data_IF_335212916746
#
_entry.id   IF_335212916746
#
_cell.length_a   1.000
_cell.length_b   1.000
_cell.length_c   1.000
_cell.angle_alpha   90.00
_cell.angle_beta   90.00
_cell.angle_gamma   90.00
#
_symmetry.space_group_name_H-M   'P 1'
#
loop_
_entity.id
_entity.type
_entity.pdbx_description
1 polymer ?
#
# COMPACT_ATOMS: atom_id res chain seq x y z
N UNK A 1 10.41 8.14 -23.85
CA UNK A 1 10.11 7.83 -22.54
C UNK A 1 10.60 8.10 -21.38
N UNK A 2 9.87 7.94 -20.60
CA UNK A 2 10.78 8.67 -18.97
C UNK A 2 11.90 7.24 -18.62
N UNK A 3 12.69 7.98 -18.12
CA UNK A 3 13.57 7.03 -18.08
C UNK A 3 13.55 6.02 -16.44
N UNK A 4 13.81 5.26 -16.45
CA UNK A 4 13.40 4.12 -15.55
C UNK A 4 13.67 5.10 -14.03
N UNK A 5 14.70 5.34 -13.74
CA UNK A 5 15.07 6.22 -12.05
C UNK A 5 13.94 7.34 -12.45
N UNK A 6 13.54 8.32 -12.94
CA UNK A 6 12.28 9.07 -13.20
C UNK A 6 11.00 8.34 -12.54
N UNK A 7 10.64 7.26 -13.38
CA UNK A 7 9.46 6.66 -13.24
C UNK A 7 9.62 5.96 -11.67
N UNK A 8 10.73 5.43 -11.18
CA UNK A 8 10.76 5.55 -9.33
C UNK A 8 10.51 6.52 -8.89
N UNK A 9 11.35 7.78 -9.21
CA UNK A 9 11.33 9.35 -8.60
C UNK A 9 9.56 9.69 -8.46
N UNK A 10 9.11 9.64 -9.34
CA UNK A 10 8.15 9.77 -9.88
C UNK A 10 7.11 9.19 -9.17
N UNK A 11 6.60 7.87 -8.63
CA UNK A 11 5.90 6.77 -8.23
C UNK A 11 5.36 7.70 -6.28
N UNK A 12 4.07 7.89 -6.08
CA UNK A 12 3.33 8.54 -4.87
C UNK A 12 2.44 7.50 -4.87
N UNK A 13 2.13 7.56 -3.36
CA UNK A 13 0.79 6.31 -2.72
C UNK A 13 -0.31 7.73 -2.84
N UNK A 14 -1.34 7.37 -3.76
CA UNK A 14 -2.41 8.35 -3.98
C UNK A 14 -3.47 8.23 -3.17
N UNK A 15 -3.16 8.54 -2.11
CA UNK A 15 -3.96 8.40 -0.77
C UNK A 15 -5.54 9.30 -0.69
N UNK A 16 -6.05 10.06 -1.59
CA UNK A 16 -7.24 10.42 -1.87
C UNK A 16 -8.37 9.83 -2.28
N UNK A 17 -9.98 10.27 -2.38
CA UNK A 17 -10.34 9.18 -3.16
C UNK A 17 -10.27 9.69 -4.69
N UNK A 18 -10.60 8.47 -5.91
CA UNK A 18 -10.76 8.19 -6.99
C UNK A 18 -11.90 9.00 -7.65
N UNK A 19 -12.02 8.74 -8.65
CA UNK A 19 -13.27 8.99 -9.42
C UNK A 19 -13.86 7.54 -10.01
N UNK A 20 -14.86 7.01 -8.91
CA UNK A 20 -15.68 6.05 -8.87
C UNK A 20 -16.30 5.60 -10.12
N UNK A 21 -16.58 6.79 -11.25
CA UNK A 21 -17.04 7.15 -12.60
C UNK A 21 -16.09 5.94 -13.71
N UNK A 22 -15.08 6.72 -13.51
CA UNK A 22 -13.86 6.06 -14.23
C UNK A 22 -13.09 4.62 -13.97
N UNK A 23 -13.15 4.10 -14.93
CA UNK A 23 -12.66 2.68 -14.67
C UNK A 23 -11.69 2.40 -15.55
N UNK A 24 -10.62 1.51 -15.13
CA UNK A 24 -9.12 1.02 -15.59
C UNK A 24 -9.51 -0.08 -17.36
N UNK A 25 -9.25 0.52 -18.22
CA UNK A 25 -8.92 0.00 -19.18
C UNK A 25 -8.56 -1.23 -18.82
N UNK A 26 -9.04 -2.37 -19.98
CA UNK A 26 -8.51 -3.65 -19.60
C UNK A 26 -6.84 -4.32 -19.59
N UNK A 27 -6.37 -3.10 -20.96
CA UNK A 27 -5.16 -3.16 -21.84
C UNK A 27 -4.23 -2.68 -20.31
N UNK A 28 -4.52 -1.65 -19.61
CA UNK A 28 -4.12 -0.92 -18.56
C UNK A 28 -3.64 -2.03 -17.47
N UNK A 29 -4.56 -2.62 -16.90
CA UNK A 29 -4.57 -3.68 -15.89
C UNK A 29 -3.97 -4.84 -16.21
N UNK A 30 -4.13 -5.53 -17.44
CA UNK A 30 -2.71 -5.88 -18.25
C UNK A 30 -1.42 -5.91 -18.14
N UNK A 31 -0.98 -4.15 -18.19
CA UNK A 31 0.44 -4.48 -18.53
C UNK A 31 1.02 -4.09 -16.50
N UNK A 32 -0.49 -3.64 -15.69
CA UNK A 32 -0.05 -4.00 -14.39
C UNK A 32 0.02 -4.80 -13.74
N UNK A 33 -0.48 -5.94 -14.33
CA UNK A 33 -0.58 -7.31 -13.99
C UNK A 33 0.90 -8.01 -14.64
N UNK A 34 1.23 -8.02 -15.64
CA UNK A 34 2.24 -8.18 -16.38
C UNK A 34 3.57 -7.40 -15.70
N UNK A 35 3.80 -6.37 -15.12
CA UNK A 35 4.61 -6.09 -14.44
C UNK A 35 4.84 -6.73 -13.35
N UNK A 36 3.75 -7.35 -12.69
CA UNK A 36 3.97 -7.97 -11.56
C UNK A 36 4.40 -9.83 -11.51
N UNK A 37 3.99 -10.09 -13.01
CA UNK A 37 4.25 -11.13 -12.93
C UNK A 37 6.20 -11.60 -13.45
N UNK A 38 6.47 -10.42 -13.78
CA UNK A 38 7.98 -10.13 -14.27
C UNK A 38 8.89 -9.97 -12.63
N UNK A 39 8.50 -9.95 -11.64
CA UNK A 39 8.81 -9.63 -10.48
C UNK A 39 9.77 -10.49 -10.13
N UNK A 40 11.01 -10.64 -9.51
CA UNK A 40 11.40 -11.21 -9.22
C UNK A 40 11.33 -12.49 -7.76
N UNK A 41 11.49 -13.32 -7.71
CA UNK A 41 10.69 -14.30 -6.73
C UNK A 41 12.32 -15.69 -6.06
N UNK A 42 12.34 -15.52 -5.12
CA UNK A 42 13.08 -16.72 -4.33
C UNK A 42 13.02 -17.89 -4.92
N UNK A 43 13.94 -18.59 -5.72
CA UNK A 43 14.12 -19.45 -6.45
C UNK A 43 12.91 -19.92 -7.70
N UNK A 44 12.84 -18.43 -8.10
CA UNK A 44 11.47 -18.34 -9.02
C UNK A 44 10.05 -19.08 -8.70
N UNK A 45 9.75 -19.13 -7.41
CA UNK A 45 8.82 -19.87 -6.44
C UNK A 45 7.43 -19.14 -6.95
N UNK A 46 7.31 -18.23 -7.52
CA UNK A 46 6.19 -17.22 -8.00
C UNK A 46 4.92 -18.18 -7.17
N UNK A 47 5.52 -17.63 -5.96
CA UNK A 47 4.52 -17.60 -4.57
C UNK A 47 3.66 -17.29 -4.45
N UNK A 48 2.68 -16.35 -5.26
CA UNK A 48 1.35 -15.36 -4.97
C UNK A 48 0.46 -15.39 -5.89
N UNK A 49 -0.81 -15.22 -5.62
CA UNK A 49 -1.77 -14.89 -6.47
C UNK A 49 -2.19 -13.51 -6.75
N UNK A 50 -2.52 -13.04 -7.32
CA UNK A 50 -3.53 -11.87 -7.35
C UNK A 50 -4.86 -12.31 -7.99
N UNK A 51 -5.58 -11.12 -7.10
CA UNK A 51 -7.17 -11.22 -7.31
C UNK A 51 -7.35 -9.73 -7.70
N UNK A 52 -7.97 -9.49 -8.69
CA UNK A 52 -8.81 -8.00 -9.39
C UNK A 52 -9.68 -7.50 -9.43
N UNK A 53 -10.59 -7.18 -8.29
CA UNK A 53 -11.68 -6.71 -8.20
C UNK A 53 -12.18 -5.49 -8.49
N UNK A 54 -13.07 -5.32 -9.45
CA UNK A 54 -13.46 -3.47 -10.51
C UNK A 54 -15.10 -4.09 -9.94
N UNK A 55 -15.24 -5.02 -9.64
CA UNK A 55 -17.33 -4.85 -9.26
C UNK A 55 -17.92 -4.22 -8.07
N UNK A 56 -18.29 -3.08 -8.68
CA UNK A 56 -18.71 -1.78 -7.68
C UNK A 56 -19.71 -2.73 -6.55
N UNK A 57 -19.84 -3.66 -6.70
CA UNK A 57 -21.49 -4.40 -5.66
C UNK A 57 -19.81 -5.27 -4.38
N UNK A 58 -19.19 -5.80 -5.28
CA UNK A 58 -18.18 -6.13 -4.15
C UNK A 58 -17.09 -4.90 -3.71
N UNK A 59 -16.50 -4.20 -4.59
CA UNK A 59 -16.30 -2.61 -3.91
C UNK A 59 -17.08 -2.60 -2.66
N UNK A 60 -17.96 -2.33 -2.71
CA UNK A 60 -18.93 -1.89 -1.36
C UNK A 60 -19.17 -2.60 -0.78
N UNK A 61 -19.19 -4.09 -1.32
CA UNK A 61 -18.95 -4.94 0.56
C UNK A 61 -17.89 -5.12 1.54
N UNK A 62 -17.35 -5.02 0.01
CA UNK A 62 -15.39 -4.99 1.25
C UNK A 62 -15.69 -3.83 1.56
N UNK A 63 -15.97 -2.96 1.36
CA UNK A 63 -15.46 -0.99 1.88
C UNK A 63 -16.43 -1.46 3.39
N UNK A 64 -17.93 -1.80 3.39
CA UNK A 64 -18.59 -2.16 4.33
C UNK A 64 -18.08 -2.98 5.45
N UNK A 65 -16.96 -3.69 5.30
CA UNK A 65 -16.78 -4.55 6.22
C UNK A 65 -15.86 -3.81 7.61
N UNK A 66 -16.35 -4.01 8.54
CA UNK A 66 -15.65 -2.75 9.76
C UNK A 66 -14.37 -3.48 10.83
N UNK A 67 -13.46 -3.13 10.71
CA UNK A 67 -12.14 -4.13 11.49
C UNK A 67 -12.23 -3.12 12.93
N UNK A 68 -11.88 -3.19 13.51
CA UNK A 68 -11.19 -2.70 15.11
C UNK A 68 -9.81 -1.95 14.69
N UNK A 69 -10.00 -0.70 14.99
CA UNK A 69 -8.71 0.77 14.59
C UNK A 69 -7.83 0.49 16.38
N UNK A 70 -7.27 -0.23 16.35
CA UNK A 70 -5.98 0.05 17.34
C UNK A 70 -6.12 1.12 17.75
N UNK A 71 -5.53 1.43 19.27
CA UNK A 71 -4.76 2.79 19.17
C UNK A 71 -3.55 2.77 18.70
N UNK A 72 -2.99 1.96 18.64
CA UNK A 72 -1.63 1.78 18.81
C UNK A 72 -1.33 2.43 17.38
N UNK A 73 -2.19 1.83 16.38
CA UNK A 73 -2.28 2.01 14.94
C UNK A 73 -2.15 3.60 14.88
N UNK A 74 -3.76 4.47 15.65
CA UNK A 74 -3.18 5.83 15.51
C UNK A 74 -2.63 6.68 16.11
N UNK A 75 -1.79 6.01 17.11
CA UNK A 75 -0.37 6.68 17.61
C UNK A 75 0.69 6.15 17.42
N UNK A 76 1.19 5.65 16.52
CA UNK A 76 2.35 5.39 15.80
C UNK A 76 2.17 5.89 14.15
N UNK A 77 0.99 5.79 13.30
CA UNK A 77 1.03 6.75 12.48
C UNK A 77 0.75 8.32 12.15
N UNK A 78 0.36 8.76 13.74
CA UNK A 78 -0.39 10.14 14.10
C UNK A 78 1.10 10.86 15.21
N UNK A 79 1.46 10.24 15.92
CA UNK A 79 2.32 10.59 16.71
C UNK A 79 3.81 10.45 16.09
N UNK A 80 4.29 9.18 15.84
CA UNK A 80 5.56 8.91 15.71
C UNK A 80 6.18 9.84 13.67
N UNK A 81 5.31 9.61 13.15
CA UNK A 81 5.35 9.37 11.65
C UNK A 81 4.89 10.85 11.02
N UNK A 82 4.14 11.34 11.70
CA UNK A 82 3.34 12.81 11.27
C UNK A 82 4.18 14.01 11.54
N UNK A 83 4.69 14.96 10.34
CA UNK A 83 5.69 15.95 11.02
C UNK A 83 5.13 17.07 9.88
N UNK A 84 5.18 18.19 10.58
CA UNK A 84 5.08 19.53 9.75
C UNK A 84 5.88 19.53 8.70
N UNK A 85 5.65 20.46 7.56
CA UNK A 85 6.53 20.49 6.21
C UNK A 85 8.01 20.64 6.85
N UNK A 86 8.54 21.72 7.62
CA UNK A 86 10.10 22.02 8.23
C UNK A 86 10.23 21.21 8.61
N UNK A 87 9.72 20.18 9.75
CA UNK A 87 10.20 18.85 10.80
C UNK A 87 10.45 18.14 9.33
N UNK A 88 9.58 17.85 8.40
CA UNK A 88 9.34 16.55 7.20
C UNK A 88 10.70 16.80 6.69
N UNK A 89 10.98 18.12 6.15
CA UNK A 89 12.15 18.43 5.67
C UNK A 89 13.61 17.84 6.56
N UNK A 90 13.47 18.68 7.42
CA UNK A 90 14.84 18.62 8.43
C UNK A 90 15.07 17.28 8.25
N UNK A 91 13.97 16.19 9.05
CA UNK A 91 14.28 14.46 9.50
C UNK A 91 14.12 14.15 8.42
N UNK A 92 13.73 14.39 7.19
CA UNK A 92 13.89 13.15 5.52
C UNK A 92 12.74 12.22 6.13
N UNK A 93 12.37 11.47 6.80
CA UNK A 93 11.58 10.45 7.79
C UNK A 93 10.34 11.14 8.38
N UNK A 94 9.49 9.90 7.68
CA UNK A 94 7.74 10.24 7.76
C UNK A 94 6.95 10.69 6.81
N UNK A 95 5.92 11.72 7.09
CA UNK A 95 4.89 11.94 6.36
C UNK A 95 4.39 13.14 6.97
N UNK A 96 3.87 14.08 5.75
CA UNK A 96 3.17 15.07 6.10
C UNK A 96 1.75 14.62 6.78
N UNK A 97 1.65 15.92 8.21
CA UNK A 97 0.54 15.43 8.77
C UNK A 97 -0.57 15.79 8.09
N UNK A 98 -0.68 17.12 7.30
CA UNK A 98 -1.60 17.46 6.35
C UNK A 98 -2.43 16.03 5.40
N UNK A 99 -1.54 14.99 5.35
CA UNK A 99 -1.84 14.03 4.58
C UNK A 99 -3.01 13.04 5.04
N UNK A 100 -3.41 13.37 6.53
CA UNK A 100 -4.66 12.54 7.45
C UNK A 100 -5.54 13.44 7.73
N UNK A 101 -6.76 13.24 7.88
CA UNK A 101 -8.14 13.49 7.18
C UNK A 101 -7.57 14.71 8.87
N UNK A 102 -8.87 15.37 9.48
CA UNK A 102 -8.35 16.58 10.55
C UNK A 102 -9.21 15.55 11.77
N UNK A 103 -9.74 14.79 11.34
CA UNK A 103 -9.96 13.54 12.83
C UNK A 103 -9.10 12.87 13.01
N UNK A 104 -8.19 12.50 12.13
CA UNK A 104 -6.92 11.43 12.32
C UNK A 104 -5.69 12.74 12.98
N UNK A 105 -5.55 14.01 13.05
CA UNK A 105 -4.98 14.69 13.39
C UNK A 105 -4.64 14.84 14.89
N UNK A 106 -5.69 14.11 15.98
CA UNK A 106 -5.79 14.28 17.28
C UNK A 106 -5.04 13.72 17.59
N UNK A 107 -3.58 14.25 18.68
CA UNK A 107 -2.62 14.07 19.53
C UNK A 107 -2.86 13.50 20.46
N UNK A 108 -4.06 14.00 21.34
CA UNK A 108 -4.39 13.06 22.83
C UNK A 108 -5.36 11.92 22.19
N UNK A 109 -5.35 11.31 21.03
CA UNK A 109 -5.33 10.42 20.86
C UNK A 109 -5.97 8.96 21.38
N UNK A 110 -7.25 9.35 22.14
CA UNK A 110 -8.36 8.13 22.14
C UNK A 110 -9.52 8.66 21.22
N UNK A 111 -9.55 6.91 20.56
CA UNK A 111 -10.48 6.58 19.72
C UNK A 111 -11.96 6.76 20.69
N UNK A 112 -13.00 7.63 20.57
CA UNK A 112 -13.78 7.55 20.79
C UNK A 112 -14.66 6.72 20.29
N UNK A 113 -15.91 6.74 20.29
CA UNK A 113 -16.79 6.30 19.33
C UNK A 113 -17.17 7.09 18.14
N UNK A 114 -17.28 8.52 17.75
CA UNK A 114 -17.58 8.96 16.55
C UNK A 114 -16.38 9.37 15.40
N UNK A 115 -14.69 9.02 16.31
CA UNK A 115 -13.72 8.89 15.65
C UNK A 115 -13.92 7.68 14.95
N UNK A 116 -14.27 6.64 15.39
CA UNK A 116 -14.14 5.06 15.28
C UNK A 116 -14.99 5.07 13.84
N UNK A 117 -16.58 5.59 13.94
CA UNK A 117 -17.17 5.58 13.33
C UNK A 117 -16.79 6.66 12.14
N UNK A 118 -15.98 7.74 11.42
CA UNK A 118 -15.77 8.52 10.77
C UNK A 118 -14.54 8.26 10.09
N UNK A 119 -13.65 7.23 10.63
CA UNK A 119 -12.67 6.42 10.25
C UNK A 119 -13.16 5.32 9.34
N UNK A 120 -14.10 4.25 9.82
CA UNK A 120 -14.51 3.26 9.70
C UNK A 120 -15.17 3.76 7.53
N UNK A 121 -16.47 4.96 8.06
CA UNK A 121 -16.55 6.03 6.80
C UNK A 121 -15.53 6.39 5.91
N UNK A 122 -14.46 6.94 6.53
CA UNK A 122 -13.38 6.99 5.41
C UNK A 122 -12.80 6.20 4.82
N UNK A 123 -12.14 5.04 5.46
CA UNK A 123 -12.11 3.64 4.73
C UNK A 123 -12.91 3.34 3.47
N UNK A 124 -14.15 2.78 4.57
CA UNK A 124 -15.22 2.68 3.22
C UNK A 124 -15.08 2.94 2.09
N UNK A 125 -15.20 4.38 2.35
CA UNK A 125 -15.65 5.31 1.02
C UNK A 125 -14.41 5.32 -0.02
N UNK A 126 -12.86 4.95 0.31
CA UNK A 126 -11.67 5.03 -0.20
C UNK A 126 -11.74 3.94 -0.67
N UNK A 127 -12.40 2.35 -0.54
CA UNK A 127 -12.71 1.55 -0.93
C UNK A 127 -13.35 1.45 -2.24
N UNK A 128 -14.94 2.01 -2.07
CA UNK A 128 -15.77 2.11 -2.62
C UNK A 128 -15.23 2.83 -3.90
N UNK A 129 -14.79 4.05 -3.76
CA UNK A 129 -14.71 5.15 -5.07
C UNK A 129 -13.25 4.61 -5.85
N UNK A 130 -13.20 3.68 -5.68
CA UNK A 130 -11.43 2.72 -6.45
C UNK A 130 -12.07 2.22 -7.73
N UNK A 131 -11.42 2.30 -8.84
CA UNK A 131 -11.15 1.94 -10.17
C UNK A 131 -11.39 0.11 -9.99
N UNK A 132 -10.55 -0.34 -9.45
CA UNK A 132 -10.67 -1.23 -8.76
C UNK A 132 -9.80 -1.63 -7.63
N UNK A 133 -9.43 -2.56 -6.87
CA UNK A 133 -8.90 -3.16 -5.96
C UNK A 133 -8.26 -4.51 -6.47
N UNK A 134 -6.79 -4.57 -6.13
CA UNK A 134 -5.66 -5.80 -6.02
C UNK A 134 -5.24 -6.52 -4.71
N UNK A 135 -5.28 -7.69 -4.82
CA UNK A 135 -5.30 -8.33 -3.27
C UNK A 135 -4.31 -8.97 -3.88
N UNK A 136 -3.66 -9.42 -3.32
CA UNK A 136 -2.15 -10.11 -3.40
C UNK A 136 -2.12 -11.27 -2.35
N UNK A 137 -2.28 -12.74 -2.94
CA UNK A 137 -2.51 -13.43 -1.99
C UNK A 137 -1.35 -14.18 -1.92
N UNK A 138 -0.71 -15.36 -0.99
CA UNK A 138 0.15 -16.09 -0.80
C UNK A 138 -0.40 -17.63 -0.15
N UNK A 139 0.26 -18.82 -0.20
CA UNK A 139 0.69 -19.92 0.45
C UNK A 139 1.57 -19.74 1.43
N UNK A 140 1.66 -19.61 2.47
CA UNK A 140 2.52 -19.93 3.59
C UNK A 140 3.20 -21.47 3.65
N UNK A 141 3.08 -22.12 2.92
CA UNK A 141 3.11 -23.30 3.03
C UNK A 141 4.06 -23.80 2.00
N UNK A 142 4.33 -22.90 1.08
CA UNK A 142 5.15 -22.20 -0.01
C UNK A 142 6.97 -21.33 0.52
N UNK A 143 7.32 -22.45 1.17
CA UNK A 143 8.15 -21.45 1.55
C UNK A 143 9.75 -21.98 0.24
N UNK A 144 10.58 -20.80 0.00
CA UNK A 144 11.78 -20.92 -0.10
C UNK A 144 12.69 -21.62 0.36
N UNK A 145 13.51 -22.44 -0.59
CA UNK A 145 14.46 -23.07 -0.24
C UNK A 145 15.65 -22.65 0.66
N UNK A 146 15.82 -23.31 1.58
CA UNK A 146 17.33 -22.75 3.25
C UNK A 146 16.65 -21.69 3.39
N UNK A 147 15.78 -20.92 3.56
CA UNK A 147 14.89 -19.71 3.93
C UNK A 147 14.48 -20.19 5.05
N UNK A 148 15.28 -19.83 6.56
CA UNK A 148 14.40 -19.48 7.77
C UNK A 148 13.84 -18.91 8.14
N UNK A 149 11.97 -19.14 8.35
CA UNK A 149 10.86 -18.13 8.28
C UNK A 149 10.74 -18.21 6.71
N UNK A 150 9.65 -17.42 6.30
CA UNK A 150 9.48 -16.80 5.06
C UNK A 150 10.23 -15.39 4.50
N UNK A 151 11.18 -14.92 5.06
CA UNK A 151 11.55 -13.52 4.79
C UNK A 151 11.83 -13.68 3.28
N UNK A 152 12.37 -14.74 2.40
CA UNK A 152 12.63 -14.69 0.96
C UNK A 152 11.29 -14.61 0.14
N UNK A 153 10.35 -14.95 0.83
CA UNK A 153 8.96 -14.61 0.42
C UNK A 153 8.26 -13.74 0.69
N UNK A 154 8.72 -13.06 1.54
CA UNK A 154 7.99 -11.77 1.96
C UNK A 154 8.62 -11.15 1.01
N UNK A 155 10.15 -10.98 0.64
CA UNK A 155 10.83 -9.91 0.02
C UNK A 155 10.11 -9.91 -1.68
N UNK A 156 10.11 -11.60 -1.92
CA UNK A 156 9.51 -11.33 -3.09
C UNK A 156 7.95 -10.78 -3.32
N UNK A 157 7.38 -10.69 -2.29
CA UNK A 157 6.04 -9.79 -2.32
C UNK A 157 6.14 -8.26 -2.51
N UNK A 158 7.64 -7.82 -2.23
CA UNK A 158 7.40 -6.51 -2.00
C UNK A 158 8.05 -6.17 -3.56
N UNK A 159 8.48 -7.26 -4.32
CA UNK A 159 9.38 -7.34 -5.32
C UNK A 159 7.71 -6.60 -6.65
N UNK A 160 7.28 -7.71 -5.84
CA UNK A 160 5.40 -7.76 -6.92
C UNK A 160 4.92 -6.79 -6.64
N UNK A 161 4.78 -6.08 -5.39
CA UNK A 161 3.96 -5.08 -4.76
C UNK A 161 4.93 -3.43 -5.78
N UNK A 162 5.96 -3.61 -5.71
CA UNK A 162 7.00 -2.49 -6.15
C UNK A 162 6.48 -2.57 -7.78
N UNK A 163 6.68 -3.65 -8.89
CA UNK A 163 6.68 -3.33 -10.02
C UNK A 163 5.33 -3.42 -10.32
N UNK A 164 4.31 -3.74 -9.91
CA UNK A 164 2.79 -3.34 -9.79
C UNK A 164 2.79 -2.09 -9.60
N UNK A 165 3.11 -1.42 -8.68
CA UNK A 165 2.95 0.38 -8.40
C UNK A 165 3.89 1.20 -9.43
N UNK A 166 4.81 0.82 -9.57
CA UNK A 166 5.87 1.94 -10.88
C UNK A 166 4.72 1.85 -12.05
N UNK A 167 4.18 0.51 -12.70
CA UNK A 167 3.67 -0.01 -13.88
C UNK A 167 1.96 1.24 -13.56
N UNK A 168 1.87 0.93 -12.36
CA UNK A 168 0.48 1.54 -12.46
C UNK A 168 0.63 3.41 -12.44
N UNK A 169 1.42 3.91 -11.85
CA UNK A 169 2.20 4.99 -11.43
C UNK A 169 2.45 5.74 -12.97
N UNK A 170 3.11 4.61 -13.79
CA UNK A 170 3.69 5.11 -15.32
C UNK A 170 2.50 5.55 -16.58
N UNK A 171 1.35 4.47 -15.92
CA UNK A 171 0.03 4.89 -17.34
C UNK A 171 -1.03 5.79 -16.23
N UNK A 172 -0.48 6.96 -15.62
CA UNK A 172 -1.01 7.88 -15.15
C UNK A 172 -2.05 7.21 -14.02
N UNK A 173 -2.43 5.95 -13.40
CA UNK A 173 -3.24 5.28 -12.40
C UNK A 173 -2.80 5.22 -10.84
N UNK A 174 -3.75 5.54 -9.86
CA UNK A 174 -3.07 6.08 -8.78
C UNK A 174 -3.06 5.04 -8.03
N UNK A 175 -1.75 4.56 -7.22
CA UNK A 175 -1.86 3.83 -6.28
C UNK A 175 -2.00 3.83 -4.54
N UNK A 176 -2.56 2.50 -4.16
CA UNK A 176 -2.39 3.09 -2.19
C UNK A 176 -2.75 1.54 -1.88
N UNK A 177 -1.84 1.55 -0.89
CA UNK A 177 -2.16 -0.12 0.15
C UNK A 177 -2.92 0.12 0.89
N UNK A 178 -3.97 -0.58 1.25
CA UNK A 178 -4.86 -0.84 2.34
C UNK A 178 -4.76 -1.36 3.43
N UNK A 179 -4.01 -1.52 3.80
CA UNK A 179 -3.63 -2.29 4.77
C UNK A 179 -4.27 -3.23 5.95
N UNK A 180 -5.96 -2.33 6.03
CA UNK A 180 -6.87 -2.60 7.11
C UNK A 180 -7.39 -3.64 6.48
N UNK A 181 -7.43 -4.14 5.12
CA UNK A 181 -8.04 -5.56 4.64
C UNK A 181 -7.02 -6.35 5.05
N UNK A 182 -5.96 -6.83 5.13
CA UNK A 182 -5.24 -7.91 5.30
C UNK A 182 -5.06 -7.64 7.00
N UNK A 183 -5.73 -6.83 8.09
CA UNK A 183 -6.14 -6.80 9.56
C UNK A 183 -6.59 -7.93 9.76
N UNK A 184 -6.62 -9.14 10.59
CA UNK A 184 -6.71 -10.57 10.69
C UNK A 184 -8.65 -10.66 10.66
N UNK A 185 -9.38 -9.91 11.44
CA UNK A 185 -11.11 -9.58 11.54
C UNK A 185 -11.47 -9.40 10.33
N UNK A 186 -10.87 -8.37 9.72
CA UNK A 186 -11.54 -8.07 8.15
C UNK A 186 -10.89 -9.11 7.05
N UNK A 187 -9.77 -9.37 7.11
CA UNK A 187 -8.89 -10.38 5.85
C UNK A 187 -10.32 -11.57 6.09
N UNK A 188 -10.54 -12.44 7.16
CA UNK A 188 -11.33 -13.38 7.41
C UNK A 188 -12.74 -12.81 6.21
N UNK A 189 -13.19 -11.67 6.59
CA UNK A 189 -14.85 -11.79 5.89
C UNK A 189 -14.79 -11.43 4.60
N UNK A 190 -13.53 -10.80 4.16
CA UNK A 190 -13.07 -10.67 3.01
C UNK A 190 -12.62 -11.90 2.24
N UNK A 191 -12.21 -12.65 2.82
CA UNK A 191 -11.93 -14.05 2.33
C UNK A 191 -12.83 -15.16 1.85
N UNK A 192 -13.61 -14.97 2.94
CA UNK A 192 -15.11 -15.39 2.94
C UNK A 192 -16.14 -14.76 1.96
N UNK A 193 -16.12 -13.60 1.72
CA UNK A 193 -17.01 -12.94 0.42
C UNK A 193 -16.41 -12.94 -0.82
N UNK A 194 -14.59 -13.13 -0.64
CA UNK A 194 -14.08 -13.49 -2.45
C UNK A 194 -14.22 -15.35 -3.04
N UNK A 195 -14.26 -15.87 -1.27
CA UNK A 195 -14.21 -17.09 -1.79
C UNK A 195 -12.67 -17.80 -1.92
N UNK A 196 -12.28 -17.32 -0.93
CA UNK A 196 -9.90 -17.16 -0.62
C UNK A 196 -9.94 -18.61 -0.57
N UNK A 197 -9.80 -19.16 -0.88
CA UNK A 197 -9.16 -20.53 0.22
C UNK A 197 -8.27 -20.23 1.37
N UNK A 198 -8.51 -21.28 2.39
CA UNK A 198 -8.16 -21.17 3.82
C UNK A 198 -6.74 -20.97 4.08
N UNK A 199 -5.64 -21.98 2.73
CA UNK A 199 -4.45 -22.06 2.28
C UNK A 199 -3.55 -21.03 1.97
N UNK A 200 -4.60 -19.47 1.65
CA UNK A 200 -4.00 -18.34 1.26
C UNK A 200 -4.28 -17.29 2.39
N UNK A 201 -3.36 -16.56 2.22
CA UNK A 201 -3.57 -15.23 2.96
C UNK A 201 -3.72 -14.01 1.87
N UNK A 202 -3.76 -13.07 2.99
CA UNK A 202 -3.57 -11.88 2.18
C UNK A 202 -2.46 -10.95 2.25
N UNK A 203 -1.59 -11.13 1.62
CA UNK A 203 -0.30 -10.73 2.01
C UNK A 203 -0.70 -8.64 1.97
N UNK A 204 -1.30 -8.55 0.80
CA UNK A 204 -1.40 -6.90 0.73
C UNK A 204 -2.31 -6.91 0.26
N UNK A 205 -3.03 -5.95 0.04
CA UNK A 205 -4.10 -4.86 -0.69
C UNK A 205 -3.75 -3.87 -1.29
N UNK A 206 -4.35 -3.23 -2.40
CA UNK A 206 -4.08 -2.10 -3.11
C UNK A 206 -5.26 -1.62 -3.62
N UNK A 207 -5.75 0.04 -3.43
CA UNK A 207 -7.08 0.06 -4.50
C UNK A 207 -5.86 1.04 -5.51
N UNK A 208 -6.82 1.07 -7.17
CA UNK A 208 -6.31 1.49 -8.02
C UNK A 208 -7.37 2.30 -8.83
N UNK A 209 -6.93 3.71 -9.17
CA UNK A 209 -7.82 4.46 -10.06
C UNK A 209 -7.42 5.94 -9.86
N UNK A 210 -8.51 7.04 -10.72
CA UNK A 210 -8.32 8.06 -11.22
C UNK A 210 -7.97 8.94 -9.83
N UNK A 211 -7.15 9.83 -9.33
CA UNK A 211 -7.54 10.30 -8.18
C UNK A 211 -8.52 12.09 -8.74
N UNK A 212 -9.23 12.58 -8.24
CA UNK A 212 -9.90 13.69 -7.92
C UNK A 212 -9.36 14.55 -7.57
N UNK A 213 -8.43 14.93 -6.86
CA UNK A 213 -7.46 15.72 -6.77
C UNK A 213 -6.37 16.13 -6.40
N UNK A 214 -5.59 16.62 -7.51
CA UNK A 214 -4.17 17.02 -7.05
C UNK A 214 -3.40 16.91 -5.82
N UNK A 215 -3.06 16.18 -5.37
CA UNK A 215 -2.92 16.10 -3.84
C UNK A 215 -1.24 16.56 -3.49
N UNK A 216 -0.94 17.96 -3.19
CA UNK A 216 0.50 17.97 -3.30
C UNK A 216 1.60 17.35 -2.07
N UNK A 217 2.23 16.47 -2.33
CA UNK A 217 3.04 15.37 -2.04
C UNK A 217 4.09 15.86 -1.67
N UNK A 218 4.42 15.91 -0.33
CA UNK A 218 6.21 16.28 0.21
C UNK A 218 6.84 14.94 0.00
N UNK A 219 7.74 15.09 -0.82
CA UNK A 219 8.38 13.53 -0.81
C UNK A 219 9.87 13.52 -0.45
N UNK A 220 10.28 13.31 1.10
CA UNK A 220 11.40 13.82 1.18
C UNK A 220 12.25 12.29 1.13
N UNK A 221 13.30 12.30 0.96
CA UNK A 221 14.43 11.19 1.03
C UNK A 221 16.25 11.54 1.74
N UNK A 222 16.62 10.51 2.55
CA UNK A 222 17.76 10.53 3.17
C UNK A 222 18.86 10.78 2.32
N UNK A 223 19.77 11.25 2.44
CA UNK A 223 20.93 11.40 1.10
C UNK A 223 21.08 10.48 0.89
N UNK A 224 22.24 9.69 0.00
CA UNK A 224 22.88 8.48 -0.25
C UNK A 224 23.71 8.29 1.06
N UNK A 225 24.66 9.33 1.28
CA UNK A 225 25.38 9.11 2.62
C UNK A 225 25.06 8.61 3.80
N UNK A 226 23.99 9.20 3.93
CA UNK A 226 23.27 8.59 5.29
C UNK A 226 22.64 7.11 5.34
N UNK A 227 22.45 6.35 4.61
CA UNK A 227 22.67 4.77 4.84
C UNK A 227 23.46 4.22 3.78
N UNK A 228 24.43 4.37 3.17
CA UNK A 228 25.19 3.50 2.43
C UNK A 228 26.77 3.27 3.57
N UNK A 229 27.29 2.24 3.46
CA UNK A 229 28.41 2.22 4.10
C UNK A 229 29.75 1.60 2.99
N UNK A 230 30.71 2.27 2.64
CA UNK A 230 31.88 1.45 2.30
C UNK A 230 32.71 0.75 2.60
N UNK A 231 32.94 -0.76 2.25
CA UNK A 231 33.78 -1.56 2.55
C UNK A 231 33.28 -2.07 4.85
N UNK A 232 33.35 -1.11 5.12
CA UNK A 232 33.28 -1.62 6.78
C UNK A 232 31.53 -0.79 7.41
N UNK A 233 31.24 -1.24 8.29
CA UNK A 233 29.85 -0.58 8.56
C UNK A 233 30.73 0.88 9.91
N UNK A 234 29.71 1.87 9.47
CA UNK A 234 31.02 3.60 9.82
C UNK A 234 31.34 3.91 8.53
N UNK A 235 31.84 3.69 7.93
CA UNK A 235 32.49 4.30 6.74
C UNK A 235 31.36 4.69 5.86
N UNK A 236 30.57 6.27 6.06
CA UNK A 236 29.31 6.60 5.73
C UNK A 236 29.80 7.42 3.80
N UNK A 237 29.42 6.63 3.27
CA UNK A 237 29.26 7.23 1.44
C UNK A 237 29.71 6.23 0.68
N UNK A 238 30.25 6.39 -0.45
CA UNK A 238 31.37 6.26 -1.36
C UNK A 238 32.26 6.81 -1.63
N UNK A 239 32.72 7.89 -1.14
CA UNK A 239 33.69 8.11 -1.88
C UNK A 239 35.18 8.42 -1.08
#
# INVERSE_FOLDING_TARGET
MPDLLQIIQDRKSTRGPYDSKRSIPRQDMIQILEAGRWAPTAHNMQNFEIMVVDDKKLLKAIGDIKGPMSEIFIRENYQQLSSSEEELLQKKVGVLATMFPPFMRNPGGKIDAETGEQLAAFQSRLIQTSSALIIVLYDPSKRAPASEGDFLGIISLGCVMENIWLMANSLGIGFHIVSAISAPPVAKEVMKLLNIPKTQQIAYSARLGYSTSPAKYLRVRRDISDFTHHNNFGNMGLD
#
